data_IF_362893530068
#
_entry.id   IF_362893530068
#
_cell.length_a   1.000
_cell.length_b   1.000
_cell.length_c   1.000
_cell.angle_alpha   90.00
_cell.angle_beta   90.00
_cell.angle_gamma   90.00
#
_symmetry.space_group_name_H-M   'P 1'
#
loop_
_entity.id
_entity.type
_entity.pdbx_description
1 polymer ?
#
# COMPACT_ATOMS: atom_id res chain seq x y z
N UNK A 1 -17.50 -9.62 25.24
CA UNK A 1 -18.15 -9.05 24.43
C UNK A 1 -18.62 -10.25 23.47
N UNK A 2 -20.15 -9.75 23.60
CA UNK A 2 -21.06 -11.37 22.94
C UNK A 2 -21.19 -11.22 21.22
N UNK A 3 -21.12 -12.47 20.48
CA UNK A 3 -21.26 -12.48 19.35
C UNK A 3 -22.69 -12.30 18.81
N UNK A 4 -23.32 -11.41 19.77
CA UNK A 4 -24.74 -10.82 19.22
C UNK A 4 -24.43 -9.36 18.75
N UNK A 5 -23.19 -8.59 19.48
CA UNK A 5 -22.27 -7.64 18.84
C UNK A 5 -21.25 -7.33 18.10
N UNK A 6 -21.08 -8.66 17.35
CA UNK A 6 -19.96 -8.85 16.53
C UNK A 6 -20.60 -8.32 15.19
N UNK A 7 -19.80 -7.37 14.52
CA UNK A 7 -19.81 -6.38 12.97
C UNK A 7 -20.35 -7.80 12.10
N UNK A 8 -21.04 -7.34 11.33
CA UNK A 8 -20.77 -8.92 10.17
C UNK A 8 -20.21 -8.58 8.99
N UNK A 9 -19.36 -9.91 8.72
CA UNK A 9 -18.24 -10.42 8.39
C UNK A 9 -17.91 -9.40 7.10
N UNK A 10 -19.23 -9.40 6.45
CA UNK A 10 -19.03 -8.32 5.09
C UNK A 10 -18.36 -6.79 5.39
N UNK A 11 -18.85 -6.35 6.38
CA UNK A 11 -18.30 -5.14 6.51
C UNK A 11 -17.02 -5.01 7.42
N UNK A 12 -16.45 -6.12 8.06
CA UNK A 12 -15.18 -6.07 8.58
C UNK A 12 -14.40 -6.52 8.36
N UNK A 13 -13.16 -5.42 8.06
CA UNK A 13 -12.08 -6.06 7.55
C UNK A 13 -11.03 -6.55 8.13
N UNK A 14 -10.93 -6.44 9.57
CA UNK A 14 -10.38 -8.17 10.21
C UNK A 14 -11.47 -7.98 11.24
N UNK A 15 -11.72 -9.33 11.69
CA UNK A 15 -12.12 -10.04 12.95
C UNK A 15 -11.24 -11.04 13.56
N UNK A 16 -11.08 -10.86 15.20
CA UNK A 16 -10.61 -11.93 15.73
C UNK A 16 -12.01 -12.65 16.93
N UNK A 17 -11.89 -14.05 16.68
CA UNK A 17 -12.88 -15.00 17.17
C UNK A 17 -11.84 -15.51 18.28
N UNK A 18 -11.94 -15.67 19.42
CA UNK A 18 -11.41 -16.00 20.43
C UNK A 18 -12.46 -17.41 20.90
N UNK A 19 -11.85 -18.93 19.89
CA UNK A 19 -13.26 -19.88 20.12
C UNK A 19 -13.26 -20.29 21.54
N UNK A 20 -12.06 -20.07 22.50
CA UNK A 20 -12.23 -21.46 23.35
C UNK A 20 -12.31 -19.95 24.35
N UNK A 21 -12.30 -18.77 24.76
CA UNK A 21 -12.87 -17.59 25.50
C UNK A 21 -11.64 -16.90 25.82
N UNK A 22 -11.80 -16.01 26.96
CA UNK A 22 -10.50 -14.94 27.23
C UNK A 22 -10.14 -15.45 28.92
N UNK A 23 -8.87 -15.24 28.72
CA UNK A 23 -8.48 -15.86 30.21
C UNK A 23 -8.30 -14.41 31.59
N UNK A 24 -9.09 -12.99 30.26
CA UNK A 24 -9.28 -12.29 30.83
C UNK A 24 -10.37 -12.18 31.69
N UNK A 25 -11.59 -12.76 30.69
CA UNK A 25 -12.96 -12.31 31.07
C UNK A 25 -13.40 -13.70 32.06
N UNK A 26 -12.25 -14.57 32.29
CA UNK A 26 -12.54 -15.54 33.09
C UNK A 26 -13.37 -16.67 32.98
N UNK A 27 -14.01 -17.07 31.53
CA UNK A 27 -14.54 -17.70 30.77
C UNK A 27 -13.68 -18.44 29.77
N UNK A 28 -12.66 -19.64 29.71
CA UNK A 28 -12.41 -20.00 28.96
C UNK A 28 -12.44 -21.37 28.92
N UNK A 29 -12.34 -22.56 28.08
CA UNK A 29 -13.07 -23.52 28.05
C UNK A 29 -11.52 -24.49 28.04
N UNK A 30 -11.59 -25.58 28.71
CA UNK A 30 -9.97 -25.73 29.61
C UNK A 30 -10.28 -27.50 29.31
N UNK A 31 -11.29 -28.16 29.61
CA UNK A 31 -11.77 -29.36 29.79
C UNK A 31 -12.17 -30.18 28.17
N UNK A 32 -11.74 -31.38 28.16
CA UNK A 32 -12.19 -32.09 26.84
C UNK A 32 -13.34 -32.30 26.81
N UNK A 33 -14.51 -32.06 27.82
CA UNK A 33 -15.72 -32.09 27.52
C UNK A 33 -16.48 -30.90 27.33
N UNK A 34 -15.71 -29.95 27.65
CA UNK A 34 -16.24 -28.21 27.00
C UNK A 34 -15.64 -28.08 25.66
N UNK A 35 -14.67 -28.54 25.74
CA UNK A 35 -13.74 -28.62 24.03
C UNK A 35 -15.09 -29.37 23.19
N UNK A 36 -15.52 -30.49 23.55
CA UNK A 36 -16.23 -31.47 22.49
C UNK A 36 -17.60 -31.01 22.08
N UNK A 37 -18.23 -29.54 22.52
CA UNK A 37 -19.55 -28.97 21.93
C UNK A 37 -19.54 -27.24 22.33
N UNK A 38 -19.49 -26.71 21.48
CA UNK A 38 -19.56 -24.95 21.76
C UNK A 38 -21.03 -24.54 21.90
N UNK A 39 -21.21 -23.52 22.32
CA UNK A 39 -22.56 -22.78 22.19
C UNK A 39 -23.01 -22.82 20.88
N UNK A 40 -24.45 -22.60 20.77
CA UNK A 40 -25.17 -23.02 19.32
C UNK A 40 -24.73 -21.54 18.21
N UNK A 41 -24.70 -20.26 18.87
CA UNK A 41 -24.45 -18.98 18.54
C UNK A 41 -22.92 -19.00 17.66
N UNK A 42 -22.16 -19.73 18.75
CA UNK A 42 -20.50 -20.07 18.16
C UNK A 42 -20.57 -21.06 16.91
N UNK A 43 -21.28 -21.69 17.74
CA UNK A 43 -20.66 -23.10 16.03
C UNK A 43 -21.72 -22.33 14.96
N UNK A 44 -23.09 -21.82 14.79
CA UNK A 44 -23.10 -21.22 13.99
C UNK A 44 -22.57 -20.30 13.29
N UNK A 45 -21.92 -19.25 13.84
CA UNK A 45 -20.96 -18.35 13.57
C UNK A 45 -19.44 -18.55 13.21
N UNK A 46 -18.94 -19.83 13.68
CA UNK A 46 -17.61 -20.33 12.63
C UNK A 46 -17.88 -20.90 12.10
N UNK A 47 -19.29 -21.94 12.41
CA UNK A 47 -19.64 -22.99 10.52
C UNK A 47 -20.34 -22.14 9.27
N UNK A 48 -20.64 -20.64 10.02
CA UNK A 48 -20.53 -19.73 8.35
C UNK A 48 -19.36 -19.26 8.18
N UNK A 49 -17.79 -18.75 8.93
CA UNK A 49 -16.84 -18.70 8.68
C UNK A 49 -16.31 -19.90 7.85
N UNK A 50 -16.13 -21.04 8.10
CA UNK A 50 -16.03 -22.16 7.42
C UNK A 50 -16.89 -22.23 5.50
N UNK A 51 -18.02 -21.84 5.76
CA UNK A 51 -18.65 -21.77 4.59
C UNK A 51 -18.34 -20.91 3.64
N UNK A 52 -17.80 -19.63 4.22
CA UNK A 52 -17.73 -18.09 3.01
C UNK A 52 -16.25 -17.94 2.99
N UNK A 53 -15.65 -18.30 3.72
CA UNK A 53 -13.67 -18.49 3.54
C UNK A 53 -12.85 -19.36 3.24
N UNK A 54 -11.88 -18.92 2.69
CA UNK A 54 -10.82 -20.52 3.17
C UNK A 54 -10.23 -20.57 4.14
N UNK A 55 -9.62 -21.82 4.66
CA UNK A 55 -9.62 -22.07 6.27
C UNK A 55 -7.95 -22.55 5.85
N UNK A 56 -7.04 -21.59 6.60
CA UNK A 56 -5.74 -21.84 6.76
C UNK A 56 -5.50 -22.17 8.52
N UNK A 57 -5.62 -23.70 9.32
CA UNK A 57 -4.89 -23.84 10.67
C UNK A 57 -3.36 -24.09 10.45
N UNK A 58 -2.76 -23.48 11.90
CA UNK A 58 -1.17 -23.01 12.51
C UNK A 58 -1.28 -23.54 13.45
N UNK A 59 -0.72 -24.18 14.32
CA UNK A 59 -0.17 -24.69 15.23
C UNK A 59 -1.69 -25.32 16.37
N UNK A 60 -2.17 -25.52 15.29
CA UNK A 60 -3.68 -26.57 15.99
C UNK A 60 -3.98 -28.49 15.13
N UNK A 61 -3.87 -28.90 16.39
CA UNK A 61 -3.68 -30.74 15.90
C UNK A 61 -4.77 -31.30 15.54
N UNK A 62 -6.16 -30.62 15.44
CA UNK A 62 -7.02 -31.49 15.72
C UNK A 62 -7.67 -32.41 16.67
N UNK A 63 -6.72 -33.07 17.67
CA UNK A 63 -6.68 -34.19 18.61
C UNK A 63 -7.77 -33.33 19.89
N UNK A 64 -8.06 -32.41 20.41
CA UNK A 64 -8.07 -32.43 21.59
C UNK A 64 -9.29 -31.16 21.36
N UNK A 65 -9.37 -30.32 20.01
CA UNK A 65 -10.76 -29.67 20.13
C UNK A 65 -11.97 -30.60 18.81
N UNK A 66 -12.35 -31.16 19.43
CA UNK A 66 -13.95 -32.22 19.18
C UNK A 66 -14.23 -31.54 18.22
N UNK A 67 -14.64 -30.10 19.05
CA UNK A 67 -15.89 -29.42 18.76
C UNK A 67 -15.85 -28.15 17.33
N UNK A 68 -14.38 -27.90 17.01
CA UNK A 68 -13.64 -26.91 16.18
C UNK A 68 -14.03 -28.06 14.96
N UNK A 69 -13.19 -29.07 15.20
CA UNK A 69 -13.17 -30.35 14.26
C UNK A 69 -14.88 -30.80 13.40
N UNK A 70 -15.76 -31.15 14.79
CA UNK A 70 -17.28 -30.76 14.01
C UNK A 70 -17.76 -30.21 13.58
N UNK A 71 -17.48 -28.70 13.66
CA UNK A 71 -17.61 -27.78 12.47
C UNK A 71 -17.20 -27.66 11.27
N UNK A 72 -15.94 -28.28 11.12
CA UNK A 72 -15.27 -28.12 9.86
C UNK A 72 -16.13 -29.57 9.51
N UNK A 73 -16.25 -30.57 9.63
CA UNK A 73 -16.62 -31.32 9.14
C UNK A 73 -18.42 -31.16 8.95
N UNK A 74 -18.80 -30.10 9.83
CA UNK A 74 -20.40 -30.18 9.55
C UNK A 74 -20.82 -28.98 7.89
N UNK A 75 -19.58 -28.29 7.58
CA UNK A 75 -19.09 -27.49 6.57
C UNK A 75 -19.79 -27.94 4.94
N UNK A 76 -20.47 -27.60 4.37
CA UNK A 76 -21.34 -27.34 2.85
C UNK A 76 -20.45 -27.08 2.34
N UNK A 77 -20.35 -25.82 2.21
CA UNK A 77 -19.39 -25.59 0.87
C UNK A 77 -17.81 -25.53 1.11
N UNK A 78 -17.43 -25.56 0.01
CA UNK A 78 -16.05 -26.13 -0.71
C UNK A 78 -15.20 -25.26 -1.58
N UNK A 79 -15.67 -24.31 -1.60
CA UNK A 79 -15.78 -22.84 -2.81
C UNK A 79 -13.88 -22.36 -2.48
N UNK A 80 -13.30 -22.34 -1.30
CA UNK A 80 -12.30 -21.96 -1.27
C UNK A 80 -10.99 -23.36 -0.62
N UNK A 81 -10.18 -23.43 -1.20
CA UNK A 81 -9.41 -24.29 -0.75
C UNK A 81 -8.18 -23.93 0.72
N UNK A 82 -8.60 -24.93 1.30
CA UNK A 82 -8.04 -25.36 3.11
C UNK A 82 -6.44 -25.93 3.17
N UNK A 83 -5.66 -25.11 4.29
CA UNK A 83 -4.52 -25.47 3.94
C UNK A 83 -4.41 -25.98 5.74
N UNK A 84 -4.21 -27.06 5.79
CA UNK A 84 -4.17 -27.77 7.50
C UNK A 84 -2.49 -27.64 7.38
N UNK A 85 -2.01 -26.86 8.15
CA UNK A 85 -0.11 -27.00 8.65
C UNK A 85 0.12 -27.33 9.73
N UNK A 86 1.43 -28.25 10.13
CA UNK A 86 2.35 -28.67 10.75
C UNK A 86 3.66 -28.70 10.83
N UNK A 87 4.32 -28.42 12.44
CA UNK A 87 5.88 -28.32 12.79
C UNK A 87 5.78 -29.30 12.15
N UNK A 88 6.00 -30.54 13.62
CA UNK A 88 6.71 -31.49 13.62
C UNK A 88 5.93 -33.17 12.97
N UNK A 89 4.98 -33.32 13.24
CA UNK A 89 4.01 -34.60 13.07
C UNK A 89 2.80 -34.29 12.66
N UNK A 90 2.50 -34.87 11.54
CA UNK A 90 0.94 -34.47 10.78
C UNK A 90 -0.08 -35.30 11.90
N UNK A 91 -0.58 -35.44 12.62
CA UNK A 91 -1.77 -36.12 13.12
C UNK A 91 -2.90 -36.64 11.74
N UNK A 92 -3.31 -37.50 11.70
CA UNK A 92 -4.71 -38.09 11.35
C UNK A 92 -5.89 -37.19 11.06
N UNK A 93 -5.85 -36.58 12.16
CA UNK A 93 -7.43 -35.50 11.84
C UNK A 93 -6.93 -34.71 10.49
N UNK A 94 -6.02 -34.06 10.61
CA UNK A 94 -5.55 -32.98 10.18
C UNK A 94 -5.75 -33.27 8.31
N UNK A 95 -4.84 -34.70 8.03
CA UNK A 95 -5.10 -35.43 7.02
C UNK A 95 -6.59 -35.60 6.52
N UNK A 96 -7.40 -36.36 7.50
CA UNK A 96 -8.97 -36.43 7.10
C UNK A 96 -9.71 -35.17 6.73
N UNK A 97 -9.61 -34.28 7.72
CA UNK A 97 -9.70 -33.00 7.30
C UNK A 97 -10.07 -32.80 6.32
N UNK A 98 -8.48 -32.13 5.90
CA UNK A 98 -7.88 -31.79 4.80
C UNK A 98 -8.57 -32.76 3.15
N UNK A 99 -8.82 -34.07 3.35
CA UNK A 99 -9.12 -34.86 2.74
C UNK A 99 -10.73 -34.29 2.63
N UNK A 100 -11.51 -33.70 3.55
CA UNK A 100 -13.23 -33.58 3.69
C UNK A 100 -13.11 -32.48 2.84
N UNK A 101 -12.22 -31.40 3.18
CA UNK A 101 -12.37 -29.83 2.85
C UNK A 101 -11.49 -29.84 1.11
N UNK A 102 -10.84 -31.12 0.81
CA UNK A 102 -10.58 -30.60 -0.68
C UNK A 102 -9.44 -30.31 -0.85
N UNK A 103 -8.75 -30.14 0.83
CA UNK A 103 -7.72 -29.12 0.92
C UNK A 103 -6.34 -29.80 0.76
N UNK A 104 -4.93 -29.34 1.43
CA UNK A 104 -3.78 -29.31 1.64
C UNK A 104 -3.04 -29.81 2.75
N UNK A 105 -1.91 -30.52 3.18
CA UNK A 105 -1.58 -30.38 4.31
C UNK A 105 -0.09 -29.91 4.12
N UNK A 106 0.30 -29.04 4.42
CA UNK A 106 1.61 -28.29 4.61
C UNK A 106 2.38 -28.77 5.80
N UNK A 107 3.50 -28.91 5.69
CA UNK A 107 4.31 -28.74 6.62
C UNK A 107 5.45 -27.79 6.75
N UNK A 108 5.39 -26.96 7.82
CA UNK A 108 5.71 -25.87 8.24
C UNK A 108 7.56 -25.41 8.95
N UNK A 109 8.00 -24.61 9.20
CA UNK A 109 9.42 -24.86 10.58
C UNK A 109 8.39 -23.57 11.84
N UNK A 110 7.64 -22.83 11.46
CA UNK A 110 6.93 -22.05 12.20
C UNK A 110 5.67 -21.16 11.92
N UNK A 111 4.82 -20.98 12.51
CA UNK A 111 3.73 -19.77 12.33
C UNK A 111 4.40 -17.97 11.60
N UNK A 112 5.44 -18.20 12.58
CA UNK A 112 6.01 -16.63 11.77
C UNK A 112 6.52 -16.88 10.51
N UNK A 113 7.84 -17.60 10.39
CA UNK A 113 8.30 -17.84 8.65
C UNK A 113 7.08 -17.94 7.69
N UNK A 114 6.21 -18.70 8.22
CA UNK A 114 5.03 -19.03 7.36
C UNK A 114 4.00 -18.41 6.96
N UNK A 115 3.56 -17.22 7.67
CA UNK A 115 2.78 -15.61 7.46
C UNK A 115 3.39 -15.14 7.08
N UNK A 116 5.17 -14.93 7.37
CA UNK A 116 6.09 -13.52 6.66
C UNK A 116 5.94 -14.04 4.69
N UNK A 117 6.29 -15.24 4.94
CA UNK A 117 6.56 -16.13 3.50
C UNK A 117 5.27 -15.72 2.69
N UNK A 118 4.06 -16.13 3.14
CA UNK A 118 2.54 -16.02 2.45
C UNK A 118 2.16 -14.20 2.31
N UNK A 119 2.82 -13.48 3.47
CA UNK A 119 2.63 -12.52 2.81
C UNK A 119 3.58 -11.84 2.13
N UNK A 120 4.69 -12.24 1.89
CA UNK A 120 5.73 -11.36 0.73
C UNK A 120 4.95 -12.42 -0.61
N UNK A 121 4.50 -13.15 -0.75
CA UNK A 121 4.24 -14.43 -2.01
C UNK A 121 3.09 -13.41 -2.31
N UNK A 122 1.61 -13.21 -1.29
CA UNK A 122 0.46 -12.41 -1.94
C UNK A 122 0.67 -11.72 -2.49
N UNK A 123 2.04 -10.55 -1.79
CA UNK A 123 2.39 -9.30 -2.22
C UNK A 123 3.09 -9.21 -3.32
N UNK A 124 3.90 -10.06 -3.68
CA UNK A 124 3.99 -10.42 -4.90
C UNK A 124 3.26 -10.69 -5.92
N UNK A 125 2.34 -11.55 -5.68
CA UNK A 125 1.28 -11.97 -6.56
C UNK A 125 0.63 -10.70 -6.69
N UNK A 126 0.18 -9.80 -6.16
CA UNK A 126 -0.56 -8.67 -6.47
C UNK A 126 -0.15 -7.39 -6.85
N UNK A 127 1.92 -7.34 -6.99
CA UNK A 127 2.33 -6.92 -7.58
C UNK A 127 2.38 -6.82 -9.52
N UNK A 128 2.56 -7.90 -9.21
CA UNK A 128 2.44 -9.25 -10.72
C UNK A 128 0.90 -8.76 -11.63
N UNK A 129 -0.26 -8.54 -10.93
CA UNK A 129 -1.78 -8.44 -11.48
C UNK A 129 -1.27 -6.55 -11.91
N UNK A 130 -0.41 -5.91 -11.60
CA UNK A 130 -0.09 -4.99 -12.26
C UNK A 130 -0.94 -3.20 -11.97
N UNK A 131 -2.49 -3.67 -11.79
CA UNK A 131 -2.81 -3.09 -12.44
C UNK A 131 -3.85 -2.36 -10.89
N UNK A 132 -3.72 -2.85 -9.55
CA UNK A 132 -4.53 -2.22 -8.46
C UNK A 132 -3.36 -1.22 -7.90
N UNK A 133 -3.90 -0.14 -7.53
CA UNK A 133 -3.27 1.32 -7.30
C UNK A 133 -3.14 0.74 -6.03
N UNK A 134 -1.97 0.66 -4.88
CA UNK A 134 -2.01 0.64 -3.97
C UNK A 134 -2.94 1.60 -3.01
N UNK A 135 -4.20 1.49 -2.41
CA UNK A 135 -4.53 2.49 -1.26
C UNK A 135 -3.51 3.25 -0.86
N UNK A 136 -3.58 4.48 -0.53
CA UNK A 136 -3.01 5.38 0.07
C UNK A 136 -2.50 4.99 1.41
N UNK A 137 -3.24 4.36 2.29
CA UNK A 137 -3.14 3.94 3.85
C UNK A 137 -2.60 3.05 3.64
N UNK A 138 -2.31 2.03 2.63
CA UNK A 138 -1.67 0.63 2.51
C UNK A 138 -0.23 0.79 1.96
N UNK A 139 -0.22 2.09 0.87
CA UNK A 139 1.23 2.34 0.95
C UNK A 139 1.97 2.80 1.97
N UNK A 140 1.23 3.79 2.93
CA UNK A 140 1.74 4.66 3.84
C UNK A 140 2.14 3.46 5.40
N UNK A 141 1.30 2.52 5.10
CA UNK A 141 1.35 1.57 6.58
C UNK A 141 2.75 0.65 6.10
N UNK A 142 2.84 0.17 4.81
CA UNK A 142 4.05 -0.21 4.52
C UNK A 142 5.05 -0.13 4.48
N UNK A 143 5.25 1.67 3.65
CA UNK A 143 6.39 2.58 4.33
C UNK A 143 6.93 2.87 5.92
N UNK A 144 6.03 2.66 7.26
CA UNK A 144 6.19 3.09 7.91
C UNK A 144 6.93 1.69 8.45
N UNK A 145 6.76 0.41 8.38
CA UNK A 145 7.21 -1.06 9.03
C UNK A 145 8.50 -0.97 7.98
N UNK A 146 8.79 -0.35 6.64
CA UNK A 146 10.06 -0.36 6.35
C UNK A 146 11.10 0.81 6.77
N UNK A 147 11.07 1.70 7.12
CA UNK A 147 11.13 2.93 7.94
C UNK A 147 11.87 2.32 8.88
N UNK A 148 11.06 1.57 9.75
CA UNK A 148 11.60 1.17 11.21
C UNK A 148 13.01 0.31 11.38
N UNK A 149 13.08 -0.98 10.13
CA UNK A 149 13.65 -1.69 10.27
C UNK A 149 15.04 -1.34 8.83
N UNK A 150 16.56 -1.79 9.57
CA UNK A 150 16.90 -1.13 8.79
C UNK A 150 17.38 -2.13 7.57
N UNK A 151 17.27 -3.18 7.79
CA UNK A 151 17.48 -4.13 6.70
C UNK A 151 16.28 -4.46 5.72
N UNK A 152 15.33 -3.45 5.92
CA UNK A 152 14.11 -3.21 4.83
C UNK A 152 14.60 -2.06 4.02
N UNK A 153 15.70 -1.35 3.92
CA UNK A 153 16.34 -0.41 3.22
C UNK A 153 15.19 -0.60 1.59
N UNK A 154 15.48 -1.77 1.16
CA UNK A 154 15.75 -2.10 -0.22
C UNK A 154 14.40 -2.52 -0.72
N UNK A 155 13.34 -2.58 0.41
CA UNK A 155 11.94 -2.99 -0.04
C UNK A 155 11.09 -1.37 -0.08
N UNK A 156 11.95 -0.75 1.16
CA UNK A 156 11.73 0.47 0.98
C UNK A 156 12.10 1.63 -0.30
N UNK A 157 12.89 1.48 -0.74
CA UNK A 157 13.68 2.09 -2.05
C UNK A 157 12.90 1.40 -3.26
N UNK A 158 12.46 0.25 -3.25
CA UNK A 158 11.82 -0.21 -4.38
C UNK A 158 9.96 0.35 -4.68
N UNK A 159 9.78 0.71 -3.12
CA UNK A 159 8.56 1.49 -2.84
C UNK A 159 8.18 2.13 -3.84
N UNK A 160 8.89 3.36 -3.33
CA UNK A 160 8.96 4.62 -3.81
C UNK A 160 9.21 4.76 -5.59
N UNK A 161 10.21 3.54 -5.82
CA UNK A 161 10.93 3.71 -7.41
C UNK A 161 9.24 2.89 -8.20
N UNK A 162 8.98 1.95 -7.54
CA UNK A 162 7.36 1.40 -8.38
C UNK A 162 6.72 2.49 -8.86
N UNK A 163 6.20 3.01 -7.07
CA UNK A 163 4.91 4.40 -7.09
C UNK A 163 5.51 5.60 -8.18
N UNK A 164 6.57 5.62 -8.37
CA UNK A 164 6.88 7.05 -9.40
C UNK A 164 6.70 5.81 -10.28
N UNK A 165 7.26 5.46 -11.05
CA UNK A 165 7.40 4.68 -12.38
C UNK A 165 5.70 4.91 -12.73
N UNK A 166 4.75 4.00 -11.71
CA UNK A 166 3.51 4.04 -11.82
C UNK A 166 2.93 5.49 -12.31
N UNK A 167 3.32 6.29 -11.24
CA UNK A 167 2.89 7.63 -11.66
C UNK A 167 3.20 8.13 -12.82
N UNK A 168 4.32 8.41 -13.17
CA UNK A 168 5.14 9.18 -14.08
C UNK A 168 3.98 8.12 -15.57
N UNK A 169 4.36 6.96 -15.71
CA UNK A 169 3.25 5.91 -16.69
C UNK A 169 2.40 6.58 -17.02
N UNK A 170 1.54 7.14 -16.20
CA UNK A 170 -0.27 7.43 -15.86
C UNK A 170 0.43 9.00 -16.54
N UNK A 171 1.01 9.98 -16.42
CA UNK A 171 1.06 11.31 -17.10
C UNK A 171 1.63 11.56 -18.12
N UNK A 172 2.35 10.64 -18.55
CA UNK A 172 2.53 10.62 -20.14
C UNK A 172 1.83 10.94 -20.60
N UNK A 173 1.74 11.70 -21.69
CA UNK A 173 0.91 12.19 -22.93
C UNK A 173 1.51 13.18 -23.65
N UNK A 174 1.13 13.59 -24.83
CA UNK A 174 1.66 14.49 -25.98
C UNK A 174 0.93 15.43 -25.48
N UNK A 175 2.04 16.62 -25.27
CA UNK A 175 1.70 18.22 -24.88
C UNK A 175 1.36 18.72 -26.29
N UNK A 176 0.60 18.61 -27.35
CA UNK A 176 0.65 19.31 -28.09
C UNK A 176 -0.64 19.89 -28.26
N UNK A 177 -1.75 20.23 -27.52
CA UNK A 177 -2.62 20.18 -27.45
C UNK A 177 -2.69 22.18 -26.80
N UNK A 178 -4.04 22.52 -27.47
CA UNK A 178 -3.81 24.01 -26.54
C UNK A 178 -4.20 24.27 -25.45
N UNK A 179 -3.79 25.23 -24.79
CA UNK A 179 -3.57 25.41 -23.47
C UNK A 179 -4.69 26.59 -23.42
N UNK A 180 -5.67 26.13 -22.84
CA UNK A 180 -7.09 26.49 -21.83
C UNK A 180 -7.56 26.14 -20.74
N UNK A 181 -8.83 27.05 -19.84
CA UNK A 181 -8.77 26.68 -18.64
C UNK A 181 -9.30 25.17 -18.61
N UNK A 182 -9.61 24.60 -19.86
CA UNK A 182 -10.42 22.80 -19.25
C UNK A 182 -8.75 22.20 -19.24
N UNK A 183 -8.14 22.65 -20.48
CA UNK A 183 -7.22 21.45 -21.12
C UNK A 183 -6.05 21.56 -19.75
N UNK A 184 -6.04 22.64 -19.04
CA UNK A 184 -5.10 22.84 -17.98
C UNK A 184 -5.65 22.22 -16.54
N UNK A 185 -7.01 22.19 -16.04
CA UNK A 185 -7.55 21.46 -15.15
C UNK A 185 -7.62 20.08 -15.02
N UNK A 186 -7.51 19.54 -16.62
CA UNK A 186 -8.12 17.95 -16.94
C UNK A 186 -6.40 17.52 -16.62
N UNK A 187 -5.39 18.35 -17.28
CA UNK A 187 -4.07 17.84 -16.75
C UNK A 187 -3.70 17.96 -15.61
N UNK A 188 -3.90 19.28 -14.86
CA UNK A 188 -4.12 19.16 -13.13
C UNK A 188 -4.72 17.92 -12.13
N UNK A 189 -5.67 17.97 -12.95
CA UNK A 189 -6.52 16.54 -12.19
C UNK A 189 -5.48 15.06 -12.71
N UNK A 190 -5.13 14.83 -13.92
CA UNK A 190 -4.60 13.71 -13.99
C UNK A 190 -3.14 14.04 -13.31
N UNK A 191 -2.09 15.01 -13.02
CA UNK A 191 -0.81 14.58 -12.30
C UNK A 191 -1.11 14.03 -11.51
N UNK A 192 -2.79 15.37 -10.25
CA UNK A 192 -2.87 14.90 -8.89
C UNK A 192 -3.25 13.36 -8.66
N UNK A 193 -3.69 13.40 -9.39
CA UNK A 193 -4.49 11.45 -9.74
C UNK A 193 -3.09 10.35 -10.08
N UNK A 194 -1.75 10.60 -10.61
CA UNK A 194 -1.00 10.04 -10.43
C UNK A 194 -0.15 10.12 -9.34
N UNK A 195 -0.09 10.71 -8.60
CA UNK A 195 1.39 11.30 -7.10
C UNK A 195 0.19 10.80 -6.26
N UNK A 196 -1.05 10.56 -6.35
CA UNK A 196 -2.47 10.20 -4.91
C UNK A 196 -1.27 9.78 -3.84
N UNK A 197 -1.09 9.07 -4.65
CA UNK A 197 -0.25 7.67 -2.94
C UNK A 197 1.01 8.33 -3.17
N UNK A 198 1.44 9.43 -3.56
CA UNK A 198 3.05 9.73 -3.42
C UNK A 198 2.84 11.22 -2.26
N UNK A 199 2.03 11.54 -2.21
CA UNK A 199 1.48 12.54 -1.33
C UNK A 199 1.81 12.47 -0.17
N UNK A 200 0.87 11.73 0.35
CA UNK A 200 1.10 11.11 2.11
C UNK A 200 2.20 10.00 2.30
N UNK A 201 3.33 9.66 1.24
CA UNK A 201 4.48 8.55 1.54
C UNK A 201 5.65 9.18 1.59
N UNK A 202 5.24 10.56 0.98
CA UNK A 202 6.77 11.58 1.19
C UNK A 202 6.32 12.44 2.60
N UNK A 203 5.35 12.49 2.67
CA UNK A 203 5.04 13.02 4.35
C UNK A 203 5.82 12.17 5.04
N UNK A 204 5.11 10.99 5.07
CA UNK A 204 5.93 10.26 5.91
C UNK A 204 6.83 9.57 6.18
N UNK A 205 7.72 10.21 4.81
CA UNK A 205 9.02 9.46 4.76
C UNK A 205 9.85 10.84 5.67
N UNK A 206 9.59 12.14 4.98
CA UNK A 206 9.99 13.15 5.49
C UNK A 206 10.34 12.78 7.20
N UNK A 207 9.06 12.82 7.68
CA UNK A 207 9.04 12.76 8.87
C UNK A 207 10.06 12.25 9.69
N UNK A 208 9.91 10.79 9.42
CA UNK A 208 10.58 9.96 9.68
C UNK A 208 11.83 9.09 9.24
N UNK A 209 12.32 9.59 8.32
CA UNK A 209 13.67 9.16 7.48
C UNK A 209 14.76 9.44 8.33
N UNK A 210 15.71 8.87 8.43
CA UNK A 210 17.15 8.53 8.77
C UNK A 210 17.70 8.95 7.53
N UNK A 211 19.16 9.56 7.39
CA UNK A 211 19.89 10.16 6.19
C UNK A 211 19.80 8.77 5.54
N UNK A 212 19.88 7.31 5.40
CA UNK A 212 19.88 6.28 5.01
C UNK A 212 18.80 6.27 3.77
N UNK A 213 17.84 6.89 4.42
CA UNK A 213 16.50 6.64 3.43
C UNK A 213 15.96 8.29 2.28
N UNK A 214 17.08 9.17 2.45
CA UNK A 214 16.83 10.25 2.05
C UNK A 214 16.90 10.11 0.30
N UNK A 215 17.83 9.20 0.09
CA UNK A 215 18.29 8.69 -1.69
C UNK A 215 16.86 8.70 -2.34
N UNK A 216 15.97 7.41 -1.70
CA UNK A 216 14.58 6.96 -2.20
C UNK A 216 13.71 8.68 -3.18
N UNK A 217 13.67 9.42 -1.83
CA UNK A 217 13.04 10.62 -2.21
C UNK A 217 13.47 11.70 -3.37
N UNK A 218 15.28 11.50 -3.31
CA UNK A 218 16.17 12.11 -4.49
C UNK A 218 15.31 11.34 -5.91
N UNK A 219 15.63 10.17 -5.98
CA UNK A 219 15.44 9.71 -6.69
C UNK A 219 14.39 9.55 -7.64
N UNK A 220 12.95 9.45 -6.64
CA UNK A 220 11.98 10.00 -7.02
C UNK A 220 11.99 11.46 -7.54
N UNK A 221 12.36 12.23 -7.43
CA UNK A 221 12.15 13.70 -7.50
C UNK A 221 12.89 13.65 -8.51
N UNK A 222 14.10 13.30 -9.35
CA UNK A 222 15.06 13.22 -10.05
C UNK A 222 14.13 12.49 -11.58
N UNK A 223 13.78 11.38 -11.31
CA UNK A 223 12.54 10.59 -11.64
C UNK A 223 11.59 11.72 -12.65
N UNK A 224 10.64 12.32 -11.92
CA UNK A 224 9.94 13.49 -12.46
C UNK A 224 10.21 14.53 -12.95
N UNK A 225 11.58 14.37 -13.25
CA UNK A 225 11.84 16.00 -14.02
C UNK A 225 12.73 15.39 -15.21
N UNK A 226 13.15 14.20 -15.11
CA UNK A 226 14.17 13.34 -15.93
C UNK A 226 13.39 12.60 -16.91
N UNK A 227 12.11 12.13 -16.43
CA UNK A 227 11.25 11.24 -17.37
C UNK A 227 10.54 11.74 -18.95
N UNK A 228 10.65 11.03 -19.77
CA UNK A 228 10.78 11.26 -21.16
C UNK A 228 9.37 12.45 -21.51
N UNK A 229 9.58 13.50 -22.27
CA UNK A 229 8.17 14.32 -22.73
C UNK A 229 8.11 13.83 -24.27
N UNK A 230 7.05 13.80 -24.09
CA UNK A 230 6.47 13.25 -25.87
C UNK A 230 6.17 14.69 -26.18
N UNK A 231 6.71 15.35 -27.42
CA UNK A 231 6.77 16.23 -28.45
C UNK A 231 6.13 15.80 -29.37
N UNK A 232 5.47 16.31 -30.29
CA UNK A 232 5.19 15.90 -31.61
C UNK A 232 5.03 16.98 -32.40
N UNK A 233 5.41 17.39 -33.62
CA UNK A 233 5.04 18.66 -34.79
C UNK A 233 5.46 19.93 -33.93
N UNK A 234 3.85 20.46 -34.21
CA UNK A 234 4.02 21.99 -33.23
C UNK A 234 3.28 21.76 -32.10
N UNK A 235 4.07 22.85 -30.92
CA UNK A 235 3.54 22.73 -29.94
C UNK A 235 4.10 24.07 -28.94
N UNK A 236 2.82 24.22 -27.91
CA UNK A 236 3.36 25.71 -27.39
C UNK A 236 3.79 25.33 -25.89
N UNK A 237 5.21 25.88 -26.01
CA UNK A 237 6.43 26.10 -24.90
C UNK A 237 5.44 25.87 -23.11
N UNK A 238 4.03 26.78 -22.85
CA UNK A 238 3.91 26.66 -21.87
C UNK A 238 3.14 25.17 -21.24
N UNK A 239 2.56 24.51 -22.56
CA UNK A 239 1.90 23.92 -22.55
C UNK A 239 2.63 21.95 -22.19
N UNK A 240 4.17 22.42 -22.78
CA UNK A 240 5.35 21.75 -22.47
C UNK A 240 5.46 21.42 -20.85
N UNK A 241 5.71 22.80 -20.28
CA UNK A 241 5.94 22.99 -19.30
C UNK A 241 4.81 22.33 -17.59
N UNK A 242 3.82 21.97 -18.34
CA UNK A 242 2.58 21.28 -17.45
C UNK A 242 3.47 19.75 -17.36
N UNK A 243 4.27 19.18 -17.81
CA UNK A 243 5.35 18.09 -18.42
C UNK A 243 6.09 17.97 -16.48
N UNK A 244 6.32 18.88 -16.13
CA UNK A 244 6.52 19.13 -14.82
C UNK A 244 5.93 19.46 -13.78
N UNK A 245 4.81 19.26 -13.68
CA UNK A 245 3.79 19.81 -12.66
C UNK A 245 3.56 18.71 -11.69
N UNK A 246 3.67 17.54 -11.44
CA UNK A 246 3.75 16.57 -10.49
C UNK A 246 5.19 16.88 -9.56
N UNK A 247 5.79 16.46 -10.72
CA UNK A 247 7.54 16.70 -9.58
C UNK A 247 7.39 18.38 -9.25
N UNK A 248 7.02 19.28 -9.27
CA UNK A 248 6.77 20.46 -8.47
C UNK A 248 6.07 20.49 -7.41
N UNK A 249 4.70 19.60 -7.40
CA UNK A 249 3.40 19.68 -6.47
C UNK A 249 4.67 18.51 -5.27
N UNK A 250 5.22 17.48 -5.57
CA UNK A 250 6.11 16.84 -4.55
C UNK A 250 7.25 17.71 -4.42
N UNK A 251 7.81 18.31 -4.89
CA UNK A 251 8.79 19.31 -4.31
C UNK A 251 8.45 20.14 -3.46
N UNK A 252 7.38 20.49 -3.22
CA UNK A 252 6.41 21.58 -2.50
C UNK A 252 5.91 20.68 -1.39
N UNK A 253 5.25 19.68 -1.40
CA UNK A 253 5.36 18.79 -0.33
C UNK A 253 5.97 18.37 0.23
N UNK A 254 7.68 17.85 -0.15
CA UNK A 254 8.72 17.39 0.71
C UNK A 254 9.15 17.92 1.32
N UNK A 255 9.43 19.60 0.81
CA UNK A 255 10.20 20.98 1.17
C UNK A 255 9.45 21.17 2.43
N UNK A 256 7.78 21.17 2.46
CA UNK A 256 7.04 21.81 3.38
C UNK A 256 6.79 21.07 4.46
N UNK A 257 6.89 19.42 4.24
CA UNK A 257 7.80 18.93 5.38
C UNK A 257 8.79 18.72 6.07
N UNK A 258 9.51 19.04 4.92
CA UNK A 258 11.27 19.21 5.82
C UNK A 258 10.85 20.53 7.01
N UNK A 259 10.23 21.58 6.42
CA UNK A 259 10.15 22.96 7.47
C UNK A 259 9.12 22.84 8.65
N UNK A 260 8.41 21.47 8.33
CA UNK A 260 7.10 21.76 9.70
C UNK A 260 8.25 20.16 10.68
N UNK A 261 9.00 19.26 10.10
CA UNK A 261 9.25 17.93 10.98
C UNK A 261 11.14 18.64 11.06
N UNK A 262 11.45 20.18 11.18
CA UNK A 262 12.85 20.43 11.33
C UNK A 262 13.93 19.61 10.82
N UNK A 263 13.53 19.14 9.12
CA UNK A 263 14.40 18.68 8.57
C UNK A 263 15.44 19.30 7.84
N UNK A 264 16.00 20.41 7.68
CA UNK A 264 16.57 21.91 7.03
C UNK A 264 18.06 21.19 6.60
N UNK A 265 18.70 20.34 6.90
CA UNK A 265 19.97 19.27 6.39
C UNK A 265 19.46 19.02 4.90
N UNK A 266 18.23 18.14 5.10
CA UNK A 266 17.45 17.43 3.96
C UNK A 266 17.15 18.29 2.97
N UNK A 267 16.14 19.02 3.32
CA UNK A 267 15.81 20.34 2.27
C UNK A 267 17.39 21.27 2.04
N UNK A 268 18.10 20.97 2.51
CA UNK A 268 19.44 21.78 1.79
C UNK A 268 19.41 20.66 0.44
N UNK A 269 19.44 19.38 0.79
CA UNK A 269 20.33 18.73 -0.08
C UNK A 269 19.17 18.43 -1.21
N UNK A 270 18.27 18.27 -1.07
CA UNK A 270 16.97 18.64 -1.76
C UNK A 270 17.08 20.13 -3.20
N UNK A 271 17.16 20.75 -2.31
CA UNK A 271 17.35 21.96 -3.48
C UNK A 271 18.73 21.80 -4.34
N UNK A 272 19.96 21.24 -3.86
CA UNK A 272 20.86 21.04 -4.83
C UNK A 272 21.09 19.84 -5.34
N UNK A 273 19.60 18.74 -5.56
CA UNK A 273 19.94 18.06 -6.63
C UNK A 273 20.12 18.25 -7.87
N UNK A 274 20.86 17.29 -9.09
CA UNK A 274 21.44 18.12 -10.07
C UNK A 274 20.57 16.86 -10.66
N UNK A 275 20.01 17.36 -11.83
CA UNK A 275 18.71 16.34 -12.75
C UNK A 275 18.56 16.95 -14.10
N UNK A 276 18.68 16.28 -15.42
CA UNK A 276 18.99 16.71 -16.56
C UNK A 276 17.43 17.28 -16.79
N UNK A 277 17.25 17.95 -17.56
CA UNK A 277 16.45 18.80 -18.53
C UNK A 277 15.94 17.77 -19.33
N UNK A 278 14.17 17.43 -19.35
CA UNK A 278 13.75 16.24 -20.39
C UNK A 278 13.99 17.16 -21.83
N UNK A 279 13.86 18.88 -21.58
CA UNK A 279 13.70 19.14 -23.18
C UNK A 279 14.50 19.92 -23.35
N UNK A 280 15.90 20.74 -22.63
CA UNK A 280 16.89 20.90 -23.42
C UNK A 280 18.18 20.21 -23.41
N UNK A 281 18.01 18.83 -22.30
CA UNK A 281 18.23 17.81 -22.70
C UNK A 281 20.45 18.39 -21.89
N UNK A 282 20.08 18.89 -20.65
CA UNK A 282 20.74 20.09 -20.33
C UNK A 282 21.13 19.41 -18.60
N UNK A 283 21.94 19.27 -17.48
CA UNK A 283 21.93 18.82 -16.40
C UNK A 283 22.15 20.50 -15.52
N UNK A 284 21.46 20.23 -14.96
CA UNK A 284 21.08 21.65 -14.00
C UNK A 284 20.71 21.17 -12.73
N UNK A 285 20.69 22.31 -11.87
CA UNK A 285 20.26 22.28 -10.41
C UNK A 285 18.55 22.13 -10.60
N UNK A 286 17.57 20.75 -9.94
CA UNK A 286 16.48 20.57 -10.13
C UNK A 286 15.58 22.05 -9.66
N UNK A 287 15.36 23.14 -8.92
CA UNK A 287 15.35 24.07 -8.84
C UNK A 287 15.42 25.04 -9.65
N UNK A 288 16.06 24.71 -10.66
CA UNK A 288 16.30 25.71 -12.55
C UNK A 288 15.43 24.99 -13.18
N UNK A 289 14.53 23.88 -13.08
CA UNK A 289 13.89 22.68 -13.83
C UNK A 289 12.37 23.42 -13.53
N UNK A 290 12.30 22.74 -12.02
CA UNK A 290 11.03 22.76 -11.41
C UNK A 290 10.92 24.05 -10.23
N UNK A 291 10.62 24.54 -10.68
CA UNK A 291 10.33 26.61 -9.73
C UNK A 291 8.90 26.88 -9.49
N UNK A 292 7.96 27.91 -9.08
CA UNK A 292 7.09 28.65 -8.68
C UNK A 292 6.95 28.99 -9.75
N UNK A 293 7.99 29.76 -10.41
CA UNK A 293 7.30 30.86 -11.50
C UNK A 293 8.11 30.17 -13.06
N UNK A 294 7.69 28.38 -12.92
CA UNK A 294 7.98 27.83 -14.37
C UNK A 294 6.67 27.82 -14.98
N UNK A 295 5.21 28.44 -14.63
CA UNK A 295 4.25 28.92 -15.32
C UNK A 295 3.82 30.21 -15.49
N UNK A 296 3.51 31.05 -16.84
CA UNK A 296 3.47 32.66 -16.57
C UNK A 296 2.42 32.55 -15.57
N UNK A 297 2.37 33.87 -14.70
CA UNK A 297 1.92 34.20 -13.78
C UNK A 297 0.12 34.39 -14.16
N UNK A 298 0.22 34.98 -15.56
CA UNK A 298 -1.91 35.38 -16.13
C UNK A 298 -2.19 33.84 -16.46
N UNK A 299 -1.49 32.88 -16.57
CA UNK A 299 -1.83 31.64 -17.11
C UNK A 299 -2.05 30.77 -15.83
N UNK A 300 -1.12 30.80 -14.80
CA UNK A 300 -1.86 30.38 -13.91
C UNK A 300 -2.69 31.16 -12.77
N UNK A 301 -2.96 32.23 -12.46
CA UNK A 301 -3.89 33.14 -12.00
C UNK A 301 -5.16 32.67 -12.64
N UNK A 302 -5.38 32.79 -14.25
CA UNK A 302 -6.28 33.05 -14.73
C UNK A 302 -7.37 30.95 -15.02
N UNK A 303 -6.50 30.55 -14.45
CA UNK A 303 -6.73 29.19 -14.68
C UNK A 303 -7.25 28.39 -13.46
N UNK A 304 -6.15 28.89 -12.16
CA UNK A 304 -6.67 28.26 -11.06
C UNK A 304 -7.77 28.78 -10.13
N UNK A 305 -8.55 30.35 -11.09
CA UNK A 305 -9.40 30.50 -10.45
C UNK A 305 -9.89 31.11 -9.22
N UNK A 306 -8.77 31.63 -8.50
CA UNK A 306 -8.73 32.10 -7.63
C UNK A 306 -8.01 33.56 -7.21
N UNK A 307 -7.76 34.60 -8.23
CA UNK A 307 -7.42 35.88 -8.26
C UNK A 307 -6.61 36.06 -7.09
N UNK A 308 -5.89 35.10 -6.50
CA UNK A 308 -4.72 35.67 -5.25
C UNK A 308 -3.45 36.46 -5.79
N UNK A 309 -3.63 37.39 -5.84
CA UNK A 309 -2.70 38.59 -6.29
C UNK A 309 -1.09 37.58 -5.86
N UNK A 310 -1.31 37.50 -4.71
CA UNK A 310 -0.02 37.03 -3.97
C UNK A 310 0.83 35.37 -3.83
N UNK A 311 0.02 34.93 -4.27
CA UNK A 311 0.75 33.12 -4.37
C UNK A 311 0.63 32.87 -6.09
N UNK A 312 1.52 32.70 -7.16
CA UNK A 312 1.32 31.82 -8.30
C UNK A 312 1.56 30.79 -7.60
N UNK A 313 0.89 29.75 -6.98
CA UNK A 313 -0.16 28.21 -6.44
C UNK A 313 -0.19 28.37 -5.26
#
# INVERSE_FOLDING_TARGET
DDIDGAIPLVHAGFTIVKINGDYIDCRFLNTEDELADYPDKLKDYVLRIVNEFGVITCGWSGEWDKGLVNIIRSSENRRYESYFTYCNKCENTLKELATFRCGNVLAIENADSFFTELAERVMALSSLEGNHPLSKDIAVERLKRYIVKSEKIILYNDLFENEAERACNKIIQYYNFPLNSQTFNECLKRHLNAIDTLLPMCITAVRWSKPVHEQAIFDMLTRFVEFPIKCGGSYQSETVKLHYLSGLLLMYVVGISCIKYDKYSFLNKILHISARNSIHDDKVNITGIIHPCIFDRDIANNFIGHGNKYTPI
#
